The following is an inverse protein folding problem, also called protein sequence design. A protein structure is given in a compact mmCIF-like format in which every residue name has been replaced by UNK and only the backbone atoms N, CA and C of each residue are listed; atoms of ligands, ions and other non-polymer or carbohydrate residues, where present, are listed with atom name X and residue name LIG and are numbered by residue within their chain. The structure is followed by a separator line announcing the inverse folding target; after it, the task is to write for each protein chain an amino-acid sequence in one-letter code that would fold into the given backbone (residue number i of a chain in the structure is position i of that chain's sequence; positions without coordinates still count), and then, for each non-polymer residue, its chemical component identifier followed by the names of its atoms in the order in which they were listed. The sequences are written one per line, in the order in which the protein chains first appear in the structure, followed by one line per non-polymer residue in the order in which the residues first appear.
data_IF_119428465453
#
_entry.id   IF_119428465453
#
_cell.length_a   1.000
_cell.length_b   1.000
_cell.length_c   1.000
_cell.angle_alpha   90.00
_cell.angle_beta   90.00
_cell.angle_gamma   90.00
#
_symmetry.space_group_name_H-M   'P 1'
#
loop_
_entity.id
_entity.type
_entity.pdbx_description
1 polymer ?
#
# COMPACT_ATOMS: atom_id res chain seq x y z
N UNK A 1 18.53 -11.82 -20.24
CA UNK A 1 17.96 -11.09 -19.71
C UNK A 1 15.81 -10.79 -20.45
N UNK A 2 15.93 -11.80 -20.77
CA UNK A 2 14.33 -12.54 -20.68
C UNK A 2 13.77 -13.15 -19.64
N UNK A 3 14.74 -13.41 -18.56
CA UNK A 3 14.49 -14.61 -17.31
C UNK A 3 13.86 -13.83 -16.43
N UNK A 4 14.63 -12.25 -16.12
CA UNK A 4 14.30 -11.41 -14.69
C UNK A 4 13.25 -10.84 -14.83
N UNK A 5 12.71 -10.58 -16.07
CA UNK A 5 11.33 -9.77 -16.46
C UNK A 5 10.10 -10.45 -16.07
N UNK A 6 10.33 -12.30 -15.99
CA UNK A 6 9.55 -12.94 -15.96
C UNK A 6 9.49 -13.47 -14.28
N UNK A 7 10.23 -13.52 -13.75
CA UNK A 7 10.09 -13.78 -12.12
C UNK A 7 10.05 -12.43 -11.03
N UNK A 8 10.60 -11.11 -11.55
CA UNK A 8 10.40 -10.15 -11.06
C UNK A 8 8.85 -9.85 -11.48
N UNK A 9 8.39 -10.15 -12.44
CA UNK A 9 7.26 -10.19 -13.25
C UNK A 9 6.31 -11.21 -12.53
N UNK A 10 6.62 -11.99 -11.41
CA UNK A 10 5.81 -12.74 -10.66
C UNK A 10 5.49 -12.50 -9.15
N UNK A 11 6.55 -11.52 -8.48
CA UNK A 11 6.71 -11.04 -7.38
C UNK A 11 6.16 -9.21 -7.32
N UNK A 12 6.74 -8.61 -8.79
CA UNK A 12 7.18 -7.10 -9.18
C UNK A 12 5.51 -7.36 -10.35
N UNK A 13 5.52 -8.47 -11.08
CA UNK A 13 5.78 -8.73 -12.39
C UNK A 13 3.88 -7.98 -13.03
N UNK A 14 3.70 -7.04 -11.80
CA UNK A 14 2.89 -6.20 -12.26
C UNK A 14 2.98 -4.98 -12.46
N UNK A 15 4.07 -4.34 -11.93
CA UNK A 15 4.75 -3.20 -12.14
C UNK A 15 5.64 -2.29 -13.03
N UNK A 16 6.79 -3.69 -13.62
CA UNK A 16 7.69 -3.63 -14.62
C UNK A 16 7.44 -3.99 -16.44
N UNK A 17 6.50 -4.49 -16.40
CA UNK A 17 5.85 -4.93 -18.00
C UNK A 17 5.21 -3.92 -18.55
N UNK A 18 4.60 -3.05 -17.88
CA UNK A 18 3.81 -1.84 -18.36
C UNK A 18 4.57 -0.33 -18.56
N UNK A 19 5.93 -0.27 -18.12
CA UNK A 19 7.11 0.62 -18.59
C UNK A 19 7.82 0.67 -19.72
N UNK A 20 7.90 -0.44 -20.25
CA UNK A 20 8.09 -0.66 -21.60
C UNK A 20 7.42 -0.24 -23.07
N UNK A 21 6.29 0.45 -22.99
CA UNK A 21 5.30 0.42 -23.98
C UNK A 21 5.16 2.18 -24.18
N UNK A 22 5.83 2.77 -23.61
CA UNK A 22 5.53 4.36 -23.53
C UNK A 22 6.69 5.31 -24.23
N UNK A 23 7.12 4.97 -25.26
CA UNK A 23 7.83 6.23 -25.87
C UNK A 23 7.05 6.74 -27.10
N UNK A 24 6.25 7.75 -26.37
CA UNK A 24 5.74 8.93 -27.54
C UNK A 24 6.18 10.25 -27.31
N UNK A 25 7.24 10.94 -27.75
CA UNK A 25 7.45 11.76 -27.60
C UNK A 25 6.59 13.12 -27.60
N UNK A 26 6.37 14.02 -26.37
CA UNK A 26 5.89 15.32 -26.43
C UNK A 26 6.52 15.98 -26.77
N UNK A 27 6.65 17.14 -27.78
CA UNK A 27 7.70 17.93 -27.76
C UNK A 27 7.02 19.27 -26.59
N UNK A 28 8.12 19.92 -26.07
CA UNK A 28 7.26 20.60 -25.02
C UNK A 28 6.59 22.50 -25.82
N UNK A 29 6.67 22.41 -26.66
CA UNK A 29 6.12 23.38 -27.45
C UNK A 29 4.94 24.14 -27.73
N UNK A 30 3.89 22.81 -26.95
CA UNK A 30 2.27 23.36 -27.63
C UNK A 30 1.49 23.85 -26.35
N UNK A 31 2.32 24.12 -25.33
CA UNK A 31 1.07 24.54 -24.32
C UNK A 31 0.53 25.90 -24.16
N UNK A 32 -0.37 26.06 -24.32
CA UNK A 32 -1.29 27.71 -24.51
C UNK A 32 -1.09 28.14 -23.17
N UNK A 33 -0.99 29.76 -23.14
CA UNK A 33 -1.29 30.45 -22.01
C UNK A 33 -1.72 30.26 -20.80
N UNK A 34 -1.33 30.13 -19.32
CA UNK A 34 -2.45 30.12 -18.51
C UNK A 34 -2.65 31.14 -17.95
N UNK A 35 -4.44 31.94 -17.83
CA UNK A 35 -4.94 33.11 -17.37
C UNK A 35 -4.31 32.88 -16.33
N UNK A 36 -3.81 34.55 -15.65
CA UNK A 36 -4.01 34.58 -13.91
C UNK A 36 -5.34 34.69 -13.45
N UNK A 37 -4.97 34.08 -12.14
CA UNK A 37 -5.92 34.03 -11.19
C UNK A 37 -5.82 35.36 -10.31
N UNK A 38 -7.35 35.80 -10.16
CA UNK A 38 -7.41 37.16 -9.35
C UNK A 38 -7.41 36.37 -7.73
N UNK A 39 -6.51 37.25 -6.70
CA UNK A 39 -6.38 36.78 -5.55
C UNK A 39 -7.61 37.03 -4.50
N UNK A 40 -8.06 35.88 -4.04
CA UNK A 40 -8.88 36.17 -2.82
C UNK A 40 -8.95 36.71 -1.78
N UNK A 41 -9.95 37.55 -1.06
CA UNK A 41 -9.81 38.23 0.12
C UNK A 41 -9.44 37.42 1.23
N UNK A 42 -8.39 37.65 2.17
CA UNK A 42 -7.72 37.23 3.50
C UNK A 42 -9.55 36.78 4.52
N UNK A 43 -9.27 35.78 5.19
CA UNK A 43 -10.77 35.24 5.42
C UNK A 43 -10.04 35.82 6.85
N UNK A 44 -10.95 35.59 8.43
CA UNK A 44 -10.87 36.51 9.66
C UNK A 44 -9.99 35.02 10.16
N UNK A 45 -8.81 35.47 11.24
CA UNK A 45 -7.94 34.82 11.90
C UNK A 45 -8.69 33.37 12.69
N UNK A 46 -7.25 32.53 12.92
CA UNK A 46 -7.88 31.26 13.39
C UNK A 46 -7.88 31.51 15.29
N UNK A 47 -9.25 30.95 15.68
CA UNK A 47 -9.08 31.02 17.02
C UNK A 47 -7.94 29.56 17.63
N UNK A 48 -7.73 30.62 18.41
CA UNK A 48 -6.65 29.64 19.28
C UNK A 48 -7.55 27.96 19.97
N UNK A 49 -7.03 26.97 19.58
CA UNK A 49 -6.74 25.47 19.63
C UNK A 49 -5.87 25.20 21.41
N UNK A 50 -6.86 24.64 22.29
CA UNK A 50 -5.31 24.64 23.09
C UNK A 50 -4.85 23.20 22.62
N UNK A 51 -3.65 23.09 23.49
CA UNK A 51 -2.23 22.24 23.14
C UNK A 51 -2.80 21.11 23.35
N UNK A 52 -2.50 20.34 22.14
CA UNK A 52 -2.62 18.83 21.99
C UNK A 52 -1.59 18.79 22.65
N UNK A 53 -2.23 17.28 23.66
CA UNK A 53 -1.38 16.67 24.81
C UNK A 53 -0.72 15.66 23.31
N UNK A 54 0.39 15.16 24.58
CA UNK A 54 1.83 14.55 23.98
C UNK A 54 1.58 13.45 23.39
N UNK A 55 1.85 13.33 21.81
CA UNK A 55 2.00 12.98 20.20
C UNK A 55 1.67 11.20 21.35
N UNK A 56 0.46 10.88 20.97
CA UNK A 56 0.11 9.33 20.84
C UNK A 56 0.94 9.35 18.96
N UNK A 57 1.96 7.79 19.58
CA UNK A 57 1.94 7.18 18.40
C UNK A 57 1.29 7.08 17.64
N UNK A 58 1.15 7.25 16.44
CA UNK A 58 0.15 7.21 15.20
C UNK A 58 0.21 5.39 14.94
N UNK A 59 -0.89 5.03 15.39
CA UNK A 59 -0.70 3.52 14.88
C UNK A 59 -0.33 3.08 13.70
N UNK A 60 -0.55 2.08 13.81
CA UNK A 60 -0.16 1.35 11.89
C UNK A 60 -1.70 1.67 11.49
N UNK A 61 -2.10 1.78 10.49
CA UNK A 61 -3.71 2.01 10.20
C UNK A 61 -4.40 0.97 10.91
N UNK A 62 -4.81 0.94 11.74
CA UNK A 62 -6.23 0.15 11.80
C UNK A 62 -7.16 0.86 11.52
N UNK A 63 -7.82 0.05 10.67
CA UNK A 63 -8.86 0.34 10.38
C UNK A 63 -10.18 0.69 11.54
N UNK A 64 -10.67 1.73 11.30
CA UNK A 64 -10.92 2.55 12.81
C UNK A 64 -12.00 1.83 13.44
N UNK A 65 -11.38 1.33 14.37
CA UNK A 65 -12.21 0.97 15.38
C UNK A 65 -13.57 1.80 15.37
N UNK A 66 -14.59 1.63 15.55
CA UNK A 66 -15.66 2.07 15.12
C UNK A 66 -15.68 2.99 17.12
N UNK A 67 -15.49 4.32 17.25
CA UNK A 67 -15.84 4.96 18.14
C UNK A 67 -17.31 4.40 19.06
N UNK A 68 -16.60 3.94 20.36
CA UNK A 68 -18.07 4.01 21.46
C UNK A 68 -18.46 4.94 21.52
N UNK A 69 -19.44 6.05 20.67
CA UNK A 69 -20.06 6.84 20.56
C UNK A 69 -21.78 6.88 21.13
N UNK A 70 -21.64 7.74 22.24
CA UNK A 70 -23.38 7.47 22.46
C UNK A 70 -23.82 8.28 21.01
N UNK A 71 -25.14 7.57 20.77
CA UNK A 71 -25.90 7.78 19.82
C UNK A 71 -26.12 9.71 19.43
N UNK A 72 -25.32 9.89 18.32
CA UNK A 72 -25.72 10.96 17.83
C UNK A 72 -26.88 10.94 17.04
N UNK A 73 -27.84 11.95 16.54
CA UNK A 73 -28.75 11.40 15.49
C UNK A 73 -27.90 11.52 14.29
N UNK A 74 -28.57 10.72 12.87
CA UNK A 74 -28.35 10.58 11.54
C UNK A 74 -28.29 11.86 10.99
N UNK A 75 -26.79 12.20 11.31
CA UNK A 75 -26.55 13.68 10.80
C UNK A 75 -25.23 13.31 9.25
N UNK A 76 -25.76 12.97 8.43
CA UNK A 76 -25.40 12.30 7.27
C UNK A 76 -23.83 14.10 7.04
N UNK A 77 -23.81 14.24 7.84
CA UNK A 77 -22.67 15.05 7.91
C UNK A 77 -21.58 15.03 6.67
N UNK A 78 -21.35 14.82 5.46
CA UNK A 78 -20.30 14.47 4.67
C UNK A 78 -18.88 15.13 5.56
N UNK A 79 -18.17 14.23 5.35
CA UNK A 79 -16.95 14.32 5.76
C UNK A 79 -15.92 14.31 4.41
N UNK A 80 -14.42 15.35 4.38
CA UNK A 80 -13.63 14.85 3.80
C UNK A 80 -11.99 15.43 4.36
N UNK A 81 -11.45 14.34 3.82
CA UNK A 81 -9.78 14.81 3.81
C UNK A 81 -8.69 14.42 3.00
N UNK A 82 -7.99 14.95 2.73
CA UNK A 82 -7.00 13.82 1.52
C UNK A 82 -5.65 14.90 2.23
N UNK A 83 -4.87 14.30 1.14
CA UNK A 83 -3.20 14.39 1.00
C UNK A 83 -2.45 14.68 0.11
N UNK A 84 -1.03 15.42 -0.34
CA UNK A 84 -0.74 15.70 -1.49
C UNK A 84 1.21 15.15 -1.30
N UNK A 85 1.33 14.31 -1.42
CA UNK A 85 2.70 13.48 -1.21
C UNK A 85 3.56 13.87 -2.39
N UNK A 86 4.58 14.49 -2.12
CA UNK A 86 5.95 14.63 -3.52
C UNK A 86 6.92 13.99 -2.96
N UNK A 87 8.00 13.81 -3.70
CA UNK A 87 9.46 13.76 -3.52
C UNK A 87 10.13 13.87 -4.65
N UNK A 88 11.75 13.77 -3.60
CA UNK A 88 12.74 13.97 -4.74
C UNK A 88 13.52 12.56 -4.51
N UNK A 89 14.18 11.44 -4.75
CA UNK A 89 15.08 10.23 -5.00
C UNK A 89 16.20 10.53 -5.51
N UNK A 90 17.73 10.50 -5.04
CA UNK A 90 18.62 10.78 -5.65
C UNK A 90 18.72 8.45 -5.30
N UNK A 91 18.94 8.25 -6.77
CA UNK A 91 20.01 6.99 -6.29
C UNK A 91 20.95 7.01 -7.16
N UNK A 92 22.21 6.31 -6.63
CA UNK A 92 23.90 6.82 -6.44
C UNK A 92 24.10 5.26 -7.67
N UNK A 93 23.61 4.72 -8.06
CA UNK A 93 23.20 3.57 -9.21
C UNK A 93 23.41 4.54 -10.12
N UNK A 94 22.18 5.43 -10.30
CA UNK A 94 22.17 6.41 -11.65
C UNK A 94 21.90 5.97 -12.94
N UNK A 95 20.93 5.32 -12.84
CA UNK A 95 20.19 4.64 -14.09
C UNK A 95 19.68 5.67 -14.77
N UNK A 96 20.21 4.83 -16.21
CA UNK A 96 19.34 6.18 -17.50
C UNK A 96 17.86 6.22 -17.65
N UNK A 97 17.00 5.35 -17.04
CA UNK A 97 15.85 5.75 -17.21
C UNK A 97 15.40 6.15 -15.97
N UNK A 98 14.52 7.11 -15.85
CA UNK A 98 14.15 7.81 -14.57
C UNK A 98 13.59 6.90 -13.97
N UNK A 99 12.24 6.38 -14.43
CA UNK A 99 11.57 5.07 -14.42
C UNK A 99 12.03 3.83 -13.87
N UNK A 100 13.21 3.24 -14.34
CA UNK A 100 13.26 2.37 -14.15
C UNK A 100 14.48 2.30 -12.56
N UNK A 101 14.43 3.50 -11.94
CA UNK A 101 14.47 4.05 -10.31
C UNK A 101 15.09 3.08 -9.29
N UNK A 102 14.48 2.29 -8.67
CA UNK A 102 14.06 2.47 -7.34
C UNK A 102 14.19 0.90 -7.43
N UNK A 103 14.34 -0.36 -8.26
CA UNK A 103 13.93 -1.37 -8.32
C UNK A 103 13.29 -2.06 -7.21
N UNK A 104 13.24 -1.91 -6.29
CA UNK A 104 12.62 -2.88 -5.12
C UNK A 104 11.39 -2.09 -4.20
N UNK A 105 11.81 -0.61 -4.48
CA UNK A 105 10.79 0.59 -4.19
C UNK A 105 9.39 0.05 -4.39
N UNK A 106 8.10 0.99 -4.21
CA UNK A 106 6.94 0.36 -4.98
C UNK A 106 6.30 2.04 -5.22
N UNK A 107 6.18 3.19 -4.55
CA UNK A 107 5.74 3.84 -4.67
C UNK A 107 7.18 5.10 -5.49
N UNK A 108 7.59 4.85 -4.89
CA UNK A 108 8.98 6.01 -5.13
C UNK A 108 9.90 6.27 -6.44
N UNK A 109 9.40 5.45 -7.46
CA UNK A 109 9.60 4.98 -8.75
C UNK A 109 10.61 6.02 -9.19
N UNK A 110 10.99 7.02 -9.41
CA UNK A 110 11.42 8.15 -10.04
C UNK A 110 12.72 8.54 -9.18
N UNK A 111 13.76 8.56 -9.76
CA UNK A 111 14.75 8.77 -9.37
C UNK A 111 15.47 10.34 -10.29
N UNK A 112 16.36 11.14 -9.53
CA UNK A 112 16.87 12.43 -9.99
C UNK A 112 15.70 13.23 -10.61
N UNK A 113 14.79 13.34 -10.58
CA UNK A 113 13.36 13.98 -10.99
C UNK A 113 12.58 14.40 -9.30
N UNK A 114 11.77 15.38 -9.27
CA UNK A 114 10.69 15.48 -8.47
C UNK A 114 9.69 15.06 -9.26
N UNK A 115 8.82 14.10 -8.18
CA UNK A 115 7.86 13.24 -8.59
C UNK A 115 6.17 13.69 -7.64
N UNK A 116 5.02 13.60 -7.88
CA UNK A 116 4.26 13.33 -7.43
C UNK A 116 3.40 11.74 -7.16
N UNK A 117 4.40 11.93 -6.05
CA UNK A 117 3.97 9.84 -5.43
C UNK A 117 1.94 9.98 -5.60
N UNK A 118 1.58 11.21 -4.69
CA UNK A 118 -0.18 10.65 -4.46
C UNK A 118 -0.87 12.11 -4.03
N UNK A 119 -1.54 12.40 -5.02
CA UNK A 119 -2.90 12.95 -4.76
C UNK A 119 -3.78 12.46 -4.55
N UNK A 120 -4.34 12.49 -3.26
CA UNK A 120 -5.61 11.91 -2.31
C UNK A 120 -6.71 12.77 -2.15
N UNK A 121 -8.13 12.32 -2.22
CA UNK A 121 -8.82 12.91 -1.70
C UNK A 121 -9.96 11.52 -1.05
N UNK A 122 -10.48 11.72 0.33
CA UNK A 122 -11.51 10.44 0.93
C UNK A 122 -12.68 11.82 0.79
N UNK A 123 -13.97 11.46 0.64
CA UNK A 123 -14.98 11.83 0.87
C UNK A 123 -15.90 10.53 1.78
N UNK A 124 -16.72 11.51 2.61
CA UNK A 124 -17.29 10.00 3.56
C UNK A 124 -18.08 10.76 4.15
N UNK A 125 -19.26 9.20 4.73
CA UNK A 125 -19.83 9.82 6.21
C UNK A 125 -20.29 8.22 6.63
N UNK A 126 -20.03 8.79 8.18
CA UNK A 126 -20.18 7.28 9.23
C UNK A 126 -21.62 6.81 8.99
N UNK A 127 -21.58 5.66 9.29
CA UNK A 127 -22.77 4.98 9.98
C UNK A 127 -23.23 5.53 11.11
N UNK A 128 -24.28 5.52 11.23
CA UNK A 128 -24.88 5.66 12.94
C UNK A 128 -25.57 4.26 12.94
N UNK A 129 -25.80 3.43 14.02
CA UNK A 129 -26.19 2.14 14.07
C UNK A 129 -27.24 2.01 13.48
N UNK A 130 -27.70 0.93 12.77
CA UNK A 130 -28.78 0.39 11.79
C UNK A 130 -28.80 1.65 10.73
N UNK A 131 -27.99 2.37 10.38
CA UNK A 131 -27.78 3.23 9.12
C UNK A 131 -27.00 3.33 8.37
N UNK A 132 -26.72 3.77 7.10
CA UNK A 132 -25.75 3.37 6.41
C UNK A 132 -24.98 4.57 6.30
N UNK A 133 -23.82 4.21 5.81
CA UNK A 133 -22.79 5.62 5.53
C UNK A 133 -22.05 4.64 4.12
N UNK A 134 -21.09 5.48 3.90
CA UNK A 134 -20.06 5.28 2.92
C UNK A 134 -18.75 5.99 2.75
N UNK A 135 -18.16 5.74 2.10
CA UNK A 135 -16.54 5.87 1.42
C UNK A 135 -15.88 6.12 0.05
N UNK A 136 -15.40 7.11 -0.52
CA UNK A 136 -15.09 7.33 -1.68
C UNK A 136 -13.88 7.58 -1.37
N UNK A 137 -12.31 7.08 -2.12
CA UNK A 137 -10.97 7.35 -2.11
C UNK A 137 -10.73 7.79 -3.78
N UNK A 138 -10.78 9.04 -4.13
CA UNK A 138 -10.30 9.30 -5.31
C UNK A 138 -8.58 9.44 -5.03
N UNK A 139 -7.84 8.91 -6.10
CA UNK A 139 -6.29 9.20 -6.02
C UNK A 139 -5.62 9.43 -7.46
N UNK A 140 -4.64 10.15 -7.39
CA UNK A 140 -3.97 10.28 -8.98
C UNK A 140 -2.24 10.63 -8.42
N UNK A 141 -1.77 9.83 -9.43
CA UNK A 141 0.33 9.98 -9.13
C UNK A 141 0.51 9.01 -9.27
N UNK A 142 1.73 8.67 -8.80
CA UNK A 142 2.16 7.21 -9.56
C UNK A 142 1.69 6.39 -8.65
N UNK A 143 1.59 6.45 -7.04
CA UNK A 143 1.16 5.68 -6.55
C UNK A 143 -0.24 4.98 -7.22
N UNK A 144 -1.30 6.14 -7.71
CA UNK A 144 -2.63 5.40 -8.36
C UNK A 144 -2.30 4.50 -9.75
N UNK A 145 -0.90 4.83 -10.57
CA UNK A 145 -0.53 4.31 -12.19
C UNK A 145 -0.48 3.19 -11.32
N UNK A 146 0.83 2.75 -10.25
CA UNK A 146 1.39 1.30 -9.85
C UNK A 146 0.05 0.60 -9.44
N UNK A 147 -0.76 0.93 -7.91
CA UNK A 147 -1.90 0.02 -7.50
C UNK A 147 -2.89 -0.74 -8.66
N UNK A 148 -2.81 0.31 -9.87
CA UNK A 148 -3.87 -0.43 -10.66
C UNK A 148 -3.10 -0.85 -12.35
N UNK A 149 -1.36 -0.71 -12.32
CA UNK A 149 -0.72 -0.94 -13.25
C UNK A 149 -1.08 -2.97 -13.91
N UNK A 150 -0.95 -3.40 -13.11
CA UNK A 150 -1.63 -4.95 -13.48
C UNK A 150 -2.56 -5.00 -14.57
N UNK A 151 -3.29 -3.78 -14.79
CA UNK A 151 -4.63 -4.01 -15.77
C UNK A 151 -3.94 -3.63 -16.88
N UNK A 152 -2.72 -2.75 -16.98
CA UNK A 152 -3.08 -2.19 -18.22
C UNK A 152 -2.65 -3.41 -19.05
N UNK A 153 -2.74 -4.64 -19.01
CA UNK A 153 -2.25 -5.59 -20.64
C UNK A 153 -3.60 -6.29 -20.91
N UNK A 154 -4.44 -6.28 -19.66
CA UNK A 154 -5.72 -6.99 -20.04
C UNK A 154 -6.50 -6.68 -21.34
N UNK A 155 -6.65 -7.24 -22.42
CA UNK A 155 -7.39 -6.97 -23.53
C UNK A 155 -9.21 -6.90 -24.05
N UNK A 156 -9.62 -6.61 -22.12
CA UNK A 156 -11.02 -6.39 -22.33
C UNK A 156 -11.62 -5.11 -22.78
N UNK A 157 -10.97 -3.87 -22.93
CA UNK A 157 -11.30 -2.69 -23.53
C UNK A 157 -12.16 -1.81 -22.93
N UNK A 158 -12.98 -2.21 -21.82
CA UNK A 158 -13.64 -1.29 -20.73
C UNK A 158 -13.53 -1.18 -19.20
N UNK A 159 -12.11 -0.51 -19.28
CA UNK A 159 -11.78 -0.08 -18.47
C UNK A 159 -11.65 -0.31 -16.99
N UNK A 160 -10.34 -0.57 -17.17
CA UNK A 160 -9.58 -0.88 -15.79
C UNK A 160 -9.10 0.99 -15.71
N UNK A 161 -8.71 1.35 -16.71
CA UNK A 161 -8.64 2.62 -16.68
C UNK A 161 -9.15 3.91 -16.29
N UNK A 162 -10.73 3.16 -16.37
CA UNK A 162 -11.58 4.15 -15.84
C UNK A 162 -11.75 4.28 -14.07
N UNK A 163 -10.79 3.08 -13.54
CA UNK A 163 -11.43 3.00 -12.12
C UNK A 163 -10.04 2.91 -11.66
N UNK A 164 -8.98 3.41 -12.10
CA UNK A 164 -7.45 3.30 -11.82
C UNK A 164 -7.65 4.83 -10.06
N UNK A 165 -8.15 5.60 -10.42
CA UNK A 165 -8.35 6.98 -9.75
C UNK A 165 -9.13 6.56 -8.50
N UNK A 166 -10.03 5.12 -8.97
CA UNK A 166 -10.74 5.34 -7.60
C UNK A 166 -10.39 3.90 -6.76
N UNK A 167 -9.43 4.44 -5.87
CA UNK A 167 -8.78 3.51 -4.84
C UNK A 167 -10.21 2.96 -3.52
N UNK A 168 -11.03 3.53 -3.43
CA UNK A 168 -12.00 3.06 -2.30
C UNK A 168 -13.26 3.64 -2.82
N UNK A 169 -14.41 2.85 -3.05
CA UNK A 169 -15.60 2.97 -3.03
C UNK A 169 -16.71 2.13 -2.41
N UNK A 170 -17.22 2.23 -1.57
CA UNK A 170 -17.75 1.41 -0.60
C UNK A 170 -19.11 1.87 0.04
N UNK A 171 -20.15 1.32 0.07
CA UNK A 171 -21.46 1.73 1.24
C UNK A 171 -21.10 0.90 2.28
N UNK A 172 -21.44 1.44 3.84
CA UNK A 172 -21.56 0.97 5.01
C UNK A 172 -22.93 0.64 5.55
N UNK A 173 -23.19 -0.56 5.96
CA UNK A 173 -24.57 -0.55 7.09
C UNK A 173 -24.00 -1.39 8.48
N UNK A 174 -24.08 -0.28 9.40
CA UNK A 174 -23.87 -0.14 10.61
C UNK A 174 -25.17 -1.46 11.42
N UNK A 175 -24.51 -2.27 12.09
CA UNK A 175 -25.67 -3.43 12.20
C UNK A 175 -25.74 -3.05 14.00
N UNK A 176 -25.03 -2.86 14.66
CA UNK A 176 -25.05 -2.14 15.99
C UNK A 176 -24.68 -1.05 16.42
N UNK A 177 -24.53 -0.91 17.66
CA UNK A 177 -23.30 0.46 18.97
C UNK A 177 -22.26 0.21 18.92
N UNK A 178 -22.04 -0.90 19.06
CA UNK A 178 -20.78 -2.05 19.63
C UNK A 178 -19.74 -2.00 18.16
N UNK A 179 -20.05 -1.32 16.95
CA UNK A 179 -19.28 -1.48 15.64
C UNK A 179 -19.18 -2.50 15.29
N UNK A 180 -20.51 -3.21 15.23
CA UNK A 180 -20.32 -4.11 14.22
C UNK A 180 -21.23 -4.16 12.92
N UNK A 181 -20.34 -4.23 11.86
CA UNK A 181 -21.13 -3.57 10.64
C UNK A 181 -20.54 -4.59 9.14
N UNK A 182 -21.27 -4.16 8.11
CA UNK A 182 -21.01 -4.81 6.71
C UNK A 182 -20.88 -3.54 5.69
N UNK A 183 -19.92 -3.77 4.85
CA UNK A 183 -19.59 -3.12 4.17
C UNK A 183 -19.57 -3.79 2.66
N UNK A 184 -19.86 -3.20 1.93
CA UNK A 184 -20.00 -3.59 0.10
C UNK A 184 -19.41 -2.76 -0.59
N UNK A 185 -18.65 -3.00 -1.92
CA UNK A 185 -17.60 -2.42 -2.82
C UNK A 185 -16.18 -2.00 -2.94
N UNK A 186 -15.53 -1.52 -3.42
CA UNK A 186 -14.24 -1.94 -3.45
C UNK A 186 -13.40 -1.26 -2.14
N UNK A 187 -12.68 -1.90 -1.49
CA UNK A 187 -11.94 -1.24 0.12
C UNK A 187 -10.47 -1.67 -0.52
N UNK A 188 -9.47 -1.16 0.26
CA UNK A 188 -7.96 -1.60 1.12
C UNK A 188 -8.63 -3.22 1.18
N UNK A 189 -7.25 -3.32 1.00
CA UNK A 189 -6.76 -4.79 1.40
C UNK A 189 -6.70 -4.63 3.12
N UNK A 190 -7.07 -5.80 3.83
CA UNK A 190 -6.53 -6.05 5.25
C UNK A 190 -5.21 -5.93 5.09
N UNK A 191 -4.48 -6.85 4.37
CA UNK A 191 -3.24 -7.42 4.72
C UNK A 191 -2.12 -6.64 4.28
N UNK A 192 -0.56 -6.47 5.06
CA UNK A 192 0.29 -5.36 5.07
C UNK A 192 0.60 -4.72 6.44
N UNK A 193 1.16 -4.71 7.14
CA UNK A 193 2.03 -3.76 7.87
C UNK A 193 1.45 -2.22 7.76
N UNK A 194 2.60 -2.33 6.48
CA UNK A 194 2.62 -0.61 5.82
C UNK A 194 1.45 -0.60 5.09
N UNK A 195 0.86 1.17 4.99
CA UNK A 195 -0.32 1.56 3.78
C UNK A 195 -0.14 2.02 2.36
N UNK A 196 -0.67 2.15 1.38
CA UNK A 196 -0.58 3.13 0.76
C UNK A 196 -0.33 4.36 1.12
N UNK A 197 -0.89 5.38 1.89
CA UNK A 197 -0.28 6.33 2.08
C UNK A 197 0.75 6.85 2.94
N UNK A 198 1.65 7.58 2.49
CA UNK A 198 3.22 7.54 3.18
C UNK A 198 3.19 8.16 4.26
N UNK A 199 2.26 8.70 5.14
CA UNK A 199 2.12 9.43 6.27
C UNK A 199 1.58 8.92 6.90
N UNK A 200 1.14 7.71 6.46
CA UNK A 200 0.32 6.01 7.77
C UNK A 200 1.40 5.49 8.14
N UNK A 201 2.87 5.90 7.43
CA UNK A 201 4.05 4.36 7.54
C UNK A 201 5.01 5.67 8.08
N UNK A 202 6.16 5.07 9.33
CA UNK A 202 7.08 5.31 9.38
C UNK A 202 8.13 5.71 8.78
N UNK A 203 8.39 5.14 7.88
CA UNK A 203 9.67 5.15 6.58
C UNK A 203 8.76 5.92 5.47
N UNK A 204 9.11 6.54 4.59
CA UNK A 204 8.89 6.90 3.20
C UNK A 204 8.71 5.80 2.36
N UNK A 205 9.32 4.89 1.59
CA UNK A 205 9.54 3.77 0.94
C UNK A 205 8.91 2.85 1.71
N UNK A 206 8.57 2.09 1.12
CA UNK A 206 8.04 0.91 1.51
C UNK A 206 8.59 -0.30 1.54
N UNK A 207 8.14 -1.25 2.59
CA UNK A 207 9.44 -2.40 2.61
C UNK A 207 9.31 -3.19 1.84
N UNK A 208 10.50 -4.15 1.89
CA UNK A 208 10.53 -5.83 0.74
C UNK A 208 9.00 -6.49 1.07
N UNK A 209 9.09 -6.30 2.37
CA UNK A 209 7.56 -7.21 2.44
C UNK A 209 6.48 -6.51 1.99
N UNK A 210 5.97 -5.53 1.82
CA UNK A 210 4.81 -4.79 1.43
C UNK A 210 4.38 -5.24 -0.20
N UNK A 211 5.84 -5.71 -0.92
CA UNK A 211 5.53 -6.07 -2.71
C UNK A 211 5.08 -7.32 -2.19
N UNK A 212 4.87 -7.96 -1.17
CA UNK A 212 4.27 -9.65 -1.45
C UNK A 212 2.31 -9.51 -0.84
N UNK A 213 1.90 -8.30 -0.67
CA UNK A 213 0.31 -8.69 -0.31
C UNK A 213 -0.44 -7.37 -0.76
N UNK A 214 -1.31 -7.65 -1.67
CA UNK A 214 -2.24 -7.24 -2.30
C UNK A 214 -2.47 -5.56 -1.59
N UNK A 215 -3.51 -4.57 -2.54
CA UNK A 215 -3.43 -3.18 -2.15
C UNK A 215 -4.76 -2.88 -1.87
N UNK A 216 -5.94 -4.00 -2.77
CA UNK A 216 -7.57 -3.30 -2.35
C UNK A 216 -7.87 -4.68 -3.11
N UNK A 217 -9.11 -4.73 -2.42
CA UNK A 217 -10.11 -5.66 -3.10
C UNK A 217 -11.88 -5.49 -3.31
N UNK A 218 -12.48 -6.20 -3.83
CA UNK A 218 -13.97 -5.58 -4.02
C UNK A 218 -14.68 -6.56 -4.29
N UNK A 219 -15.48 -6.68 -2.99
CA UNK A 219 -16.86 -7.40 -2.60
C UNK A 219 -17.52 -7.08 -1.62
N UNK A 220 -17.90 -8.04 -0.26
CA UNK A 220 -18.12 -7.69 0.89
C UNK A 220 -17.63 -7.87 2.26
N UNK A 221 -17.49 -7.12 3.51
CA UNK A 221 -16.84 -7.46 4.37
C UNK A 221 -18.04 -7.72 5.75
N UNK A 222 -17.69 -8.32 6.33
CA UNK A 222 -18.64 -8.24 7.84
C UNK A 222 -17.45 -7.91 8.75
N UNK A 223 -18.03 -7.41 9.93
CA UNK A 223 -16.97 -7.03 10.96
C UNK A 223 -17.55 -6.87 12.43
N UNK A 224 -17.03 -7.20 13.34
CA UNK A 224 -17.98 -7.49 14.84
C UNK A 224 -16.45 -7.42 15.75
N UNK A 225 -16.70 -6.84 16.95
CA UNK A 225 -16.11 -7.29 18.37
C UNK A 225 -16.76 -8.42 18.64
N UNK A 226 -15.92 -9.04 19.17
CA UNK A 226 -16.03 -10.75 19.56
C UNK A 226 -16.45 -10.70 20.65
N UNK A 227 -18.00 -11.06 21.09
CA UNK A 227 -18.55 -11.17 22.37
C UNK A 227 -17.80 -11.59 23.60
N UNK A 228 -17.53 -11.22 24.49
CA UNK A 228 -17.01 -10.99 25.61
C UNK A 228 -15.53 -10.72 25.66
N UNK A 229 -14.59 -10.50 24.76
CA UNK A 229 -13.39 -9.88 24.14
C UNK A 229 -13.88 -8.52 23.53
N UNK A 230 -13.94 -7.18 23.38
CA UNK A 230 -14.41 -6.36 22.88
C UNK A 230 -12.95 -5.67 22.58
N UNK A 231 -11.98 -6.02 22.79
CA UNK A 231 -10.60 -5.96 22.25
C UNK A 231 -10.05 -6.39 21.46
N UNK A 232 -10.78 -7.66 21.44
CA UNK A 232 -10.77 -8.45 20.22
C UNK A 232 -11.86 -7.89 18.39
N UNK A 233 -11.79 -8.16 17.46
CA UNK A 233 -12.28 -7.64 16.01
C UNK A 233 -12.29 -8.79 15.49
N UNK A 234 -13.28 -9.20 14.84
CA UNK A 234 -13.16 -10.53 13.63
C UNK A 234 -14.10 -9.66 12.47
N UNK A 235 -13.06 -10.17 11.53
CA UNK A 235 -13.52 -9.58 10.00
C UNK A 235 -13.92 -10.71 9.14
N UNK A 236 -14.92 -11.24 8.49
CA UNK A 236 -14.70 -11.82 7.29
C UNK A 236 -15.26 -11.35 6.00
N UNK A 237 -14.16 -11.77 5.29
CA UNK A 237 -14.71 -10.94 3.25
C UNK A 237 -14.84 -11.81 2.28
N UNK A 238 -15.51 -11.57 1.81
CA UNK A 238 -15.96 -12.31 0.47
C UNK A 238 -15.90 -11.20 -0.62
N UNK A 239 -14.79 -11.57 -1.61
CA UNK A 239 -13.56 -10.90 -2.59
C UNK A 239 -13.83 -11.54 -4.19
N UNK A 240 -13.29 -10.65 -5.05
CA UNK A 240 -13.93 -11.01 -6.08
C UNK A 240 -12.33 -11.74 -6.73
N UNK A 241 -11.37 -12.10 -5.44
CA UNK A 241 -9.87 -12.55 -5.44
C UNK A 241 -9.16 -11.78 -4.28
N UNK A 242 -8.40 -12.29 -3.80
CA UNK A 242 -7.14 -11.86 -2.91
C UNK A 242 -6.53 -11.35 -3.59
N UNK A 243 -5.81 -12.12 -4.05
CA UNK A 243 -4.48 -10.75 -5.54
C UNK A 243 -5.33 -10.25 -6.63
N UNK A 244 -6.40 -10.61 -6.78
CA UNK A 244 -7.19 -10.15 -7.95
C UNK A 244 -7.76 -8.60 -7.70
N UNK A 245 -6.46 -7.60 -8.03
CA UNK A 245 -6.92 -6.58 -8.00
C UNK A 245 -8.02 -6.18 -9.14
N UNK A 246 -8.53 -6.68 -9.97
CA UNK A 246 -9.28 -6.46 -10.71
C UNK A 246 -10.30 -5.53 -9.77
N UNK A 247 -10.55 -4.32 -11.02
CA UNK A 247 -12.06 -3.16 -10.48
C UNK A 247 -13.23 -3.72 -10.67
N UNK A 248 -13.49 -2.96 -9.83
CA UNK A 248 -15.28 -3.15 -9.89
C UNK A 248 -16.03 -3.11 -11.17
N UNK A 249 -16.06 -4.28 -12.16
CA UNK A 249 -16.49 -4.09 -13.22
C UNK A 249 -15.47 -5.32 -14.56
N UNK A 250 -14.70 -5.52 -14.01
CA UNK A 250 -13.77 -6.81 -14.10
C UNK A 250 -14.18 -8.19 -13.88
N UNK A 251 -15.14 -9.25 -14.56
CA UNK A 251 -15.19 -10.69 -14.28
C UNK A 251 -13.69 -11.34 -13.70
N UNK A 252 -13.86 -11.77 -12.47
CA UNK A 252 -13.04 -12.42 -11.78
C UNK A 252 -13.35 -14.26 -13.28
N UNK A 253 -12.44 -14.17 -13.67
CA UNK A 253 -12.55 -15.39 -15.06
C UNK A 253 -12.44 -16.67 -14.05
N UNK A 254 -12.20 -16.97 -13.06
CA UNK A 254 -11.91 -17.99 -12.33
C UNK A 254 -13.97 -18.10 -12.34
N UNK A 255 -14.91 -17.10 -12.05
CA UNK A 255 -15.71 -17.22 -11.40
C UNK A 255 -15.97 -17.19 -9.79
N UNK A 256 -14.77 -17.15 -8.99
CA UNK A 256 -14.98 -17.87 -7.57
C UNK A 256 -14.85 -16.62 -6.94
N UNK A 257 -15.13 -16.93 -5.81
CA UNK A 257 -14.84 -15.81 -4.87
C UNK A 257 -13.37 -16.17 -3.96
N UNK A 258 -13.11 -15.27 -3.47
CA UNK A 258 -11.95 -15.27 -2.72
C UNK A 258 -12.26 -15.12 -1.36
N UNK A 259 -12.37 -15.89 -0.13
CA UNK A 259 -12.27 -15.51 1.55
C UNK A 259 -11.00 -15.21 1.64
N UNK A 260 -11.32 -13.96 2.99
CA UNK A 260 -10.48 -13.71 4.15
C UNK A 260 -10.85 -13.57 5.25
N UNK A 261 -10.13 -13.53 6.42
CA UNK A 261 -9.97 -13.51 7.75
C UNK A 261 -9.32 -12.83 8.33
N UNK A 262 -9.59 -11.56 9.15
CA UNK A 262 -8.92 -11.23 10.29
C UNK A 262 -9.28 -11.08 11.35
N UNK A 263 -8.38 -11.12 12.33
CA UNK A 263 -8.56 -10.95 13.66
C UNK A 263 -7.64 -9.59 14.45
N UNK A 264 -7.81 -8.97 14.89
CA UNK A 264 -7.53 -7.91 15.13
C UNK A 264 -7.64 -7.51 16.37
N UNK A 265 -6.77 -7.40 17.38
CA UNK A 265 -6.25 -7.61 19.04
C UNK A 265 -5.85 -6.20 19.20
N UNK A 266 -6.41 -5.21 20.05
CA UNK A 266 -5.90 -3.92 20.76
C UNK A 266 -5.51 -4.42 22.07
N UNK A 267 -5.17 -4.00 22.62
CA UNK A 267 -4.63 -4.22 24.27
C UNK A 267 -5.43 -3.31 24.73
N UNK A 268 -6.72 -3.36 25.83
CA UNK A 268 -7.18 -1.87 26.80
C UNK A 268 -5.92 -1.21 27.10
N UNK A 269 -4.74 -1.23 27.08
CA UNK A 269 -3.48 -0.61 28.23
C UNK A 269 -3.05 0.51 26.60
N UNK A 270 -3.02 0.23 25.21
CA UNK A 270 -2.59 0.32 24.21
C UNK A 270 -0.96 -0.01 24.43
N UNK A 271 -0.39 -1.27 25.05
CA UNK A 271 0.50 -1.48 25.30
C UNK A 271 1.05 -2.60 23.69
N UNK A 272 0.05 -3.14 23.01
CA UNK A 272 0.58 -3.29 21.74
C UNK A 272 -0.87 -3.60 21.22
N UNK A 273 -0.59 -4.13 19.94
CA UNK A 273 -1.65 -4.57 18.80
C UNK A 273 -1.44 -5.47 18.24
N UNK A 274 -2.04 -6.46 18.04
CA UNK A 274 -1.72 -7.66 16.96
C UNK A 274 -2.65 -8.27 16.07
N UNK A 275 -2.05 -7.79 14.87
CA UNK A 275 -3.39 -8.96 13.72
C UNK A 275 -3.10 -9.63 12.94
N UNK A 276 -4.01 -11.09 12.92
CA UNK A 276 -3.52 -11.93 12.35
C UNK A 276 -4.79 -12.48 10.61
N UNK A 277 -4.24 -12.20 9.57
CA UNK A 277 -5.15 -12.60 8.33
C UNK A 277 -4.76 -13.77 7.40
N UNK A 278 -5.93 -14.26 7.23
CA UNK A 278 -5.75 -15.64 6.27
C UNK A 278 -6.35 -15.00 4.66
N UNK A 279 -5.89 -15.22 3.63
CA UNK A 279 -6.78 -15.06 2.59
C UNK A 279 -6.22 -16.49 1.69
N UNK A 280 -7.20 -16.91 1.35
CA UNK A 280 -7.75 -18.37 0.34
C UNK A 280 -8.17 -18.12 -0.78
N UNK A 281 -7.62 -18.22 -1.95
CA UNK A 281 -8.03 -17.86 -3.52
C UNK A 281 -8.06 -19.07 -4.24
N UNK A 282 -8.96 -19.12 -5.42
CA UNK A 282 -8.35 -20.32 -6.21
C UNK A 282 -8.90 -19.20 -8.05
N UNK A 283 -8.09 -18.41 -8.41
CA UNK A 283 -8.35 -17.23 -9.47
C UNK A 283 -7.70 -18.26 -10.65
N UNK A 284 -7.84 -17.32 -11.80
CA UNK A 284 -7.18 -17.11 -12.83
C UNK A 284 -6.58 -16.21 -13.00
N UNK A 285 -5.22 -16.00 -13.16
CA UNK A 285 -3.73 -15.24 -13.41
C UNK A 285 -3.71 -15.01 -14.84
N UNK A 286 -3.64 -13.60 -15.64
CA UNK A 286 -2.97 -13.75 -16.54
C UNK A 286 -4.20 -13.73 -17.80
N UNK A 287 -5.68 -13.61 -17.00
CA UNK A 287 -6.85 -13.19 -17.78
C UNK A 287 -7.56 -14.59 -18.34
N UNK A 288 -8.70 -14.76 -18.75
CA UNK A 288 -9.40 -15.68 -19.18
C UNK A 288 -8.77 -17.12 -19.46
N UNK A 289 -7.35 -16.70 -20.52
CA UNK A 289 -6.53 -17.61 -20.53
C UNK A 289 -5.44 -18.86 -19.91
N UNK A 290 -5.70 -18.16 -18.87
CA UNK A 290 -4.69 -18.43 -17.92
C UNK A 290 -5.31 -19.60 -16.90
N UNK A 291 -3.97 -20.58 -16.25
CA UNK A 291 -4.74 -21.44 -15.56
C UNK A 291 -5.13 -21.39 -14.20
N UNK A 292 -6.09 -22.11 -13.63
CA UNK A 292 -6.22 -21.82 -12.25
C UNK A 292 -5.54 -22.18 -11.11
N UNK A 293 -5.16 -21.24 -10.52
CA UNK A 293 -4.18 -20.50 -9.61
C UNK A 293 -4.41 -20.79 -8.41
N UNK A 294 -4.11 -21.69 -7.49
CA UNK A 294 -4.36 -21.70 -5.86
C UNK A 294 -3.81 -20.70 -5.16
N UNK A 295 -4.25 -19.91 -4.59
CA UNK A 295 -3.55 -18.44 -3.65
C UNK A 295 -3.72 -18.56 -2.05
N UNK A 296 -2.80 -18.69 -1.51
CA UNK A 296 -2.86 -18.87 0.37
C UNK A 296 -1.86 -17.68 0.27
N UNK A 297 -2.60 -16.78 1.39
CA UNK A 297 -1.33 -15.91 1.97
C UNK A 297 -1.88 -15.90 3.65
N UNK A 298 -0.81 -15.53 4.46
CA UNK A 298 -1.41 -15.36 5.93
C UNK A 298 -0.01 -14.46 6.32
N UNK A 299 -0.78 -13.54 6.80
CA UNK A 299 -0.27 -12.09 7.29
C UNK A 299 -0.26 -11.97 8.79
N UNK A 300 0.95 -11.20 9.36
CA UNK A 300 0.38 -11.37 10.91
C UNK A 300 1.59 -9.73 11.53
N UNK A 301 0.89 -8.96 12.30
CA UNK A 301 1.55 -7.93 11.93
C UNK A 301 1.79 -7.59 14.00
N UNK A 302 2.42 -7.32 14.49
CA UNK A 302 2.50 -6.93 15.97
C UNK A 302 2.79 -5.40 16.13
N UNK A 303 2.45 -4.45 16.73
CA UNK A 303 2.72 -3.39 17.34
C UNK A 303 3.16 -3.26 18.50
N UNK A 304 4.06 -2.77 18.73
CA UNK A 304 4.27 -2.78 20.53
C UNK A 304 4.99 -1.52 20.91
N UNK A 305 4.15 -0.88 22.06
CA UNK A 305 4.81 0.21 22.31
C UNK A 305 5.61 0.52 23.81
N UNK A 306 6.35 0.55 23.62
CA UNK A 306 7.78 0.40 25.14
C UNK A 306 7.20 1.59 25.77
N UNK A 307 6.87 2.87 25.46
CA UNK A 307 6.34 3.75 26.06
C UNK A 307 5.70 4.78 24.77
N UNK A 308 4.95 6.47 25.26
CA UNK A 308 4.42 7.25 24.57
C UNK A 308 5.80 7.65 23.46
N UNK A 309 7.04 7.16 23.97
CA UNK A 309 7.78 8.23 22.85
C UNK A 309 8.16 7.34 21.71
N UNK A 310 8.09 5.79 21.84
CA UNK A 310 8.90 4.37 21.60
C UNK A 310 8.02 3.41 21.10
N UNK A 311 8.17 2.57 19.91
CA UNK A 311 7.58 1.83 19.41
C UNK A 311 8.57 0.86 18.50
N UNK A 312 8.20 -0.29 18.72
CA UNK A 312 8.59 -1.07 17.60
C UNK A 312 7.29 -2.18 16.62
N UNK A 313 7.65 -2.14 15.54
CA UNK A 313 6.58 -3.01 14.94
C UNK A 313 7.26 -4.11 13.97
N UNK A 314 6.42 -5.21 13.73
CA UNK A 314 6.76 -6.85 13.02
C UNK A 314 5.67 -6.81 12.16
N UNK A 315 6.02 -7.48 10.69
CA UNK A 315 5.09 -7.70 9.59
C UNK A 315 6.06 -9.04 9.43
N UNK A 316 5.16 -10.24 9.27
CA UNK A 316 5.58 -11.45 8.54
C UNK A 316 4.28 -12.10 7.36
N UNK A 317 4.78 -11.80 6.16
CA UNK A 317 4.25 -12.43 5.20
C UNK A 317 4.40 -13.92 4.66
N UNK A 318 3.25 -15.08 4.64
CA UNK A 318 3.59 -16.08 4.03
C UNK A 318 2.96 -16.13 2.78
N UNK A 319 3.23 -16.02 1.90
CA UNK A 319 2.38 -16.15 0.25
C UNK A 319 2.96 -17.56 -0.21
N UNK A 320 1.74 -18.52 -0.70
CA UNK A 320 1.91 -19.34 -1.72
C UNK A 320 0.95 -19.30 -2.92
N UNK A 321 1.58 -19.73 -4.03
CA UNK A 321 0.74 -19.65 -5.16
C UNK A 321 1.30 -20.34 -6.23
N UNK A 322 -0.05 -21.54 -6.31
CA UNK A 322 -0.13 -22.77 -7.39
C UNK A 322 -0.68 -22.53 -8.38
N UNK A 323 -0.19 -22.47 -9.57
CA UNK A 323 -0.80 -22.55 -10.65
C UNK A 323 -0.99 -24.09 -11.07
N UNK A 324 -2.11 -24.44 -11.41
CA UNK A 324 -2.60 -25.41 -12.63
C UNK A 324 -1.43 -26.53 -13.06
N UNK A 325 -1.04 -27.02 -13.17
CA UNK A 325 0.05 -27.82 -14.08
C UNK A 325 1.42 -27.10 -14.66
N UNK A 326 1.78 -26.22 -13.40
CA UNK A 326 2.88 -25.05 -13.02
C UNK A 326 3.39 -25.61 -11.97
N UNK A 327 5.09 -24.59 -12.09
CA UNK A 327 5.49 -24.55 -10.60
C UNK A 327 4.43 -24.03 -9.59
N UNK A 328 5.38 -23.98 -8.29
CA UNK A 328 5.07 -23.31 -7.01
C UNK A 328 5.71 -21.85 -6.35
N UNK A 329 5.30 -21.42 -6.16
CA UNK A 329 5.82 -19.75 -5.92
C UNK A 329 5.53 -20.25 -4.42
N UNK A 330 6.51 -19.46 -3.35
CA UNK A 330 6.76 -19.67 -2.04
C UNK A 330 7.56 -18.58 -1.68
N UNK A 331 6.85 -17.43 -0.59
CA UNK A 331 6.94 -16.26 -0.42
C UNK A 331 7.36 -16.56 1.22
N UNK A 332 8.30 -16.26 1.56
CA UNK A 332 8.30 -15.73 3.27
C UNK A 332 9.09 -14.32 3.27
N UNK A 333 7.99 -13.27 3.63
CA UNK A 333 8.68 -11.91 3.90
C UNK A 333 8.51 -11.15 5.19
N UNK A 334 9.47 -10.42 5.41
CA UNK A 334 9.27 -9.89 6.81
C UNK A 334 9.75 -8.59 7.01
N UNK A 335 9.27 -7.85 8.17
CA UNK A 335 9.42 -6.30 8.16
C UNK A 335 9.68 -6.53 9.75
N UNK A 336 10.68 -5.56 9.92
CA UNK A 336 10.82 -4.84 11.52
C UNK A 336 11.07 -3.58 11.71
N UNK A 337 10.27 -3.05 11.92
CA UNK A 337 10.26 -1.58 12.32
C UNK A 337 10.63 -1.29 13.92
N UNK A 338 11.23 0.01 13.94
CA UNK A 338 11.59 0.79 15.35
C UNK A 338 11.31 2.10 15.13
N UNK A 339 10.48 3.12 16.00
CA UNK A 339 10.21 4.33 15.62
C UNK A 339 10.53 5.03 16.91
N UNK A 340 11.07 6.47 17.23
CA UNK A 340 11.84 7.05 18.25
C UNK A 340 11.67 8.84 17.75
N UNK A 341 10.03 9.08 18.86
CA UNK A 341 9.57 10.20 18.28
C UNK A 341 10.89 11.23 19.68
N UNK A 342 11.54 11.98 19.18
CA UNK A 342 12.64 13.05 19.75
C UNK A 342 12.14 13.70 20.19
N UNK A 343 11.34 14.06 19.97
CA UNK A 343 10.47 15.87 20.42
C UNK A 343 9.10 16.21 19.83
N UNK A 344 8.26 17.36 20.17
CA UNK A 344 7.09 17.55 19.72
C UNK A 344 7.03 17.46 18.00
N UNK A 345 8.10 17.59 17.22
CA UNK A 345 8.45 17.99 15.99
C UNK A 345 9.12 16.85 15.15
N UNK A 346 10.08 16.51 15.75
CA UNK A 346 11.06 15.33 15.17
C UNK A 346 10.96 13.57 15.64
N UNK A 347 11.33 12.87 14.70
CA UNK A 347 11.07 11.45 14.61
C UNK A 347 12.51 10.93 14.10
N UNK A 348 12.80 9.88 14.55
CA UNK A 348 13.55 8.77 13.56
C UNK A 348 13.00 7.59 13.67
N UNK A 349 13.24 6.85 12.19
CA UNK A 349 12.53 6.17 12.30
C UNK A 349 13.66 4.61 11.45
N UNK A 350 13.45 3.36 11.99
CA UNK A 350 14.81 2.36 11.28
C UNK A 350 13.50 1.06 10.95
N UNK A 351 13.76 0.80 10.05
CA UNK A 351 13.34 -0.48 9.60
C UNK A 351 14.52 -1.27 8.51
N UNK A 352 14.07 -3.14 9.02
CA UNK A 352 14.89 -4.28 8.32
C UNK A 352 13.98 -5.21 7.18
N UNK A 353 13.79 -4.80 5.94
CA UNK A 353 12.62 -5.90 5.58
C UNK A 353 13.60 -6.59 4.68
N UNK A 354 13.10 -8.08 4.75
CA UNK A 354 13.00 -8.59 3.23
C UNK A 354 12.63 -9.70 3.09
N UNK A 355 12.96 -11.02 1.97
CA UNK A 355 11.83 -11.92 1.73
C UNK A 355 13.14 -13.27 1.23
N UNK A 356 12.12 -14.07 1.03
CA UNK A 356 12.94 -15.68 0.28
C UNK A 356 11.91 -15.84 -0.38
N UNK A 357 11.74 -15.33 -1.45
CA UNK A 357 10.42 -15.89 -2.25
C UNK A 357 11.35 -17.10 -3.87
N UNK A 358 10.78 -17.92 -3.55
CA UNK A 358 11.24 -19.89 -3.35
C UNK A 358 10.23 -20.35 -4.63
N UNK A 359 11.05 -20.27 -6.10
CA UNK A 359 10.14 -21.22 -7.41
C UNK A 359 10.62 -22.31 -7.34
N UNK A 360 9.58 -23.41 -7.41
CA UNK A 360 9.84 -24.87 -7.68
C UNK A 360 9.21 -25.59 -8.60
N UNK A 361 9.19 -26.28 -9.60
CA UNK A 361 8.94 -26.99 -10.57
C UNK A 361 8.78 -26.12 -11.86
N UNK A 362 10.08 -25.34 -11.78
CA UNK A 362 9.91 -24.48 -13.46
C UNK A 362 10.10 -24.83 -14.23
N UNK A 363 10.26 -24.08 -15.74
CA UNK A 363 10.40 -24.58 -16.61
C UNK A 363 11.51 -23.84 -17.56
N UNK A 364 11.80 -23.98 -18.58
CA UNK A 364 13.12 -23.24 -19.08
C UNK A 364 13.00 -21.72 -19.21
N UNK A 365 11.73 -21.40 -19.33
CA UNK A 365 11.67 -19.87 -19.23
C UNK A 365 11.46 -19.58 -17.62
N UNK A 366 11.04 -19.91 -16.75
CA UNK A 366 11.24 -19.89 -15.27
C UNK A 366 11.87 -20.98 -14.21
N UNK A 367 12.69 -21.09 -14.64
CA UNK A 367 13.48 -22.26 -14.15
C UNK A 367 13.47 -21.89 -12.48
N UNK A 368 14.22 -23.22 -11.63
CA UNK A 368 13.94 -23.25 -10.14
C UNK A 368 14.33 -22.11 -9.54
N UNK A 369 14.31 -21.75 -8.40
CA UNK A 369 15.43 -20.45 -7.93
C UNK A 369 14.72 -20.07 -6.54
N UNK A 370 15.86 -19.21 -6.02
CA UNK A 370 15.37 -18.18 -4.75
C UNK A 370 15.94 -17.66 -4.87
N UNK A 371 14.99 -16.22 -4.98
CA UNK A 371 15.07 -14.64 -4.30
C UNK A 371 15.43 -14.61 -3.34
N UNK A 372 16.32 -13.09 -2.38
CA UNK A 372 16.27 -13.11 -1.41
C UNK A 372 16.78 -11.67 -1.27
N UNK A 373 15.61 -10.52 -1.97
CA UNK A 373 16.41 -9.53 -1.54
C UNK A 373 15.80 -8.79 -0.09
N UNK A 374 16.83 -7.44 0.72
CA UNK A 374 16.52 -7.19 1.74
C UNK A 374 16.69 -5.67 1.39
N UNK A 375 16.03 -4.75 2.66
CA UNK A 375 15.91 -3.23 2.51
C UNK A 375 16.27 -3.12 4.16
N UNK A 376 17.60 -2.42 4.49
CA UNK A 376 17.58 -1.48 5.43
C UNK A 376 17.27 0.09 5.02
N UNK A 377 16.54 0.73 6.05
CA UNK A 377 16.31 2.26 5.88
C UNK A 377 16.47 2.72 6.84
N UNK A 378 16.50 3.91 7.05
CA UNK A 378 16.84 5.06 7.90
C UNK A 378 16.10 6.35 7.72
N UNK A 379 15.27 6.60 8.89
CA UNK A 379 14.19 7.67 8.17
C UNK A 379 14.52 9.06 9.03
N UNK A 380 14.77 10.19 8.61
CA UNK A 380 14.37 10.88 9.57
C UNK A 380 13.32 12.02 9.27
N UNK A 381 12.30 12.34 10.47
CA UNK A 381 11.02 12.77 10.40
C UNK A 381 10.82 14.17 10.83
N UNK A 382 10.28 15.06 10.43
CA UNK A 382 10.27 16.43 10.30
C UNK A 382 8.70 17.26 10.47
N UNK A 383 7.99 17.50 11.49
CA UNK A 383 6.84 17.70 11.32
C UNK A 383 6.52 19.23 11.64
N UNK A 384 7.09 19.77 10.38
CA UNK A 384 6.96 21.21 10.57
C UNK A 384 5.82 22.25 11.12
N UNK A 385 4.32 21.34 10.58
CA UNK A 385 3.13 22.49 10.93
C UNK A 385 2.19 20.95 10.89
N UNK A 386 0.96 20.85 11.80
CA UNK A 386 0.22 20.01 11.99
C UNK A 386 -0.38 19.21 10.76
N UNK A 387 -0.01 19.56 9.65
CA UNK A 387 -0.60 19.14 8.18
C UNK A 387 0.39 19.03 7.23
N UNK A 388 2.15 19.07 7.52
CA UNK A 388 2.95 19.26 6.57
C UNK A 388 4.08 18.35 7.23
N UNK A 389 4.50 17.62 6.76
CA UNK A 389 5.17 16.38 7.09
C UNK A 389 6.20 15.91 6.39
N UNK A 390 7.71 16.53 6.41
CA UNK A 390 9.32 16.25 5.54
C UNK A 390 9.46 15.08 6.52
N UNK A 391 10.35 14.47 5.21
CA UNK A 391 11.43 13.58 5.62
C UNK A 391 12.89 13.70 4.92
N UNK A 392 13.44 13.00 5.55
CA UNK A 392 14.90 12.60 5.06
C UNK A 392 15.20 11.11 5.12
N UNK A 393 15.23 10.26 4.18
CA UNK A 393 15.06 8.92 4.32
C UNK A 393 16.78 8.68 3.30
N UNK A 394 17.43 7.83 3.94
CA UNK A 394 18.18 6.95 3.17
C UNK A 394 18.04 5.47 3.25
N UNK A 395 17.96 4.71 2.07
CA UNK A 395 17.74 3.33 1.82
C UNK A 395 18.86 2.76 0.82
N UNK A 396 19.01 1.61 2.06
CA UNK A 396 20.40 0.16 1.12
C UNK A 396 19.41 -0.97 0.60
N UNK A 397 19.20 -1.37 -0.42
CA UNK A 397 19.11 -2.84 -0.88
C UNK A 397 20.00 -3.22 -1.33
N UNK A 398 19.38 -4.71 -1.09
CA UNK A 398 20.29 -5.88 -1.96
C UNK A 398 18.88 -7.31 -2.01
N UNK A 399 19.67 -7.57 -3.51
CA UNK A 399 19.19 -8.67 -3.41
C UNK A 399 20.26 -9.65 -4.12
N UNK A 400 20.18 -11.02 -3.19
CA UNK A 400 20.85 -12.51 -3.80
C UNK A 400 20.11 -13.48 -4.31
N UNK A 401 20.67 -14.21 -5.49
CA UNK A 401 19.76 -14.94 -6.44
C UNK A 401 20.29 -16.36 -6.67
N UNK A 402 20.18 -17.44 -6.23
CA UNK A 402 20.90 -18.37 -6.36
C UNK A 402 21.01 -19.58 -7.68
N UNK A 403 20.40 -19.22 -8.52
CA UNK A 403 20.36 -19.24 -9.72
C UNK A 403 21.40 -18.63 -11.27
N UNK A 404 22.47 -17.98 -10.69
CA UNK A 404 23.05 -17.34 -11.78
C UNK A 404 22.21 -16.00 -12.63
N UNK A 405 20.71 -15.64 -12.22
CA UNK A 405 20.28 -14.68 -12.90
C UNK A 405 20.92 -13.65 -12.32
N UNK A 406 20.57 -12.60 -13.38
CA UNK A 406 20.74 -11.63 -13.22
C UNK A 406 20.44 -10.66 -11.73
N UNK A 407 21.20 -9.80 -11.51
CA UNK A 407 20.88 -8.77 -10.20
C UNK A 407 19.89 -7.98 -10.58
N UNK A 408 18.83 -7.29 -9.40
CA UNK A 408 18.10 -6.69 -9.53
C UNK A 408 17.79 -5.49 -9.91
N UNK A 409 18.90 -4.84 -10.08
CA UNK A 409 19.27 -3.58 -9.75
C UNK A 409 19.62 -3.20 -11.38
N UNK A 410 19.18 -1.65 -11.83
CA UNK A 410 19.71 -1.02 -12.84
C UNK A 410 20.89 -0.34 -12.72
N UNK A 411 22.11 -0.11 -13.67
CA UNK A 411 23.11 0.77 -13.60
C UNK A 411 22.99 1.72 -14.63
N UNK A 412 24.08 2.12 -14.42
CA UNK A 412 24.39 3.26 -15.74
C UNK A 412 23.64 3.12 -17.71
N UNK A 413 23.49 1.65 -17.30
CA UNK A 413 23.29 1.03 -18.50
C UNK A 413 21.74 0.33 -19.09
N UNK A 414 20.87 1.00 -18.10
CA UNK A 414 19.59 0.81 -17.77
C UNK A 414 19.11 -1.23 -17.83
N UNK A 415 20.25 -1.75 -17.91
CA UNK A 415 20.60 -2.99 -17.79
C UNK A 415 20.44 -3.68 -15.95
N UNK A 416 19.88 -4.71 -15.40
CA UNK A 416 19.64 -4.81 -14.25
C UNK A 416 21.05 -5.69 -14.15
N UNK A 417 22.15 -5.62 -13.89
CA UNK A 417 23.65 -5.85 -13.34
C UNK A 417 24.13 -5.89 -12.02
N UNK A 418 22.91 -5.10 -10.98
CA UNK A 418 23.68 -4.66 -9.78
C UNK A 418 22.82 -5.97 -8.45
N UNK A 419 23.28 -5.62 -7.50
CA UNK A 419 22.90 -7.03 -6.52
C UNK A 419 22.29 -5.73 -5.46
N UNK A 420 23.16 -4.34 -5.21
CA UNK A 420 22.80 -3.13 -4.38
C UNK A 420 22.36 -2.35 -5.26
N UNK A 421 21.40 -1.50 -4.47
CA UNK A 421 21.01 -0.19 -4.48
C UNK A 421 21.25 0.67 -3.27
N UNK A 422 21.77 2.28 -3.75
CA UNK A 422 21.41 2.82 -2.25
C UNK A 422 20.83 4.31 -2.80
N UNK A 423 19.91 4.68 -2.08
CA UNK A 423 19.26 5.66 -2.45
C UNK A 423 18.65 6.53 -1.33
N UNK A 424 18.97 7.94 -1.25
CA UNK A 424 18.59 9.18 -0.57
C UNK A 424 17.18 9.54 -0.95
N UNK A 425 16.00 9.78 -0.16
CA UNK A 425 14.91 10.56 -0.43
C UNK A 425 14.47 11.79 0.54
N UNK A 426 13.39 12.60 -0.57
CA UNK A 426 13.31 13.71 0.32
C UNK A 426 12.07 14.07 0.28
N UNK A 427 11.03 13.68 0.92
CA UNK A 427 9.85 14.10 0.86
C UNK A 427 8.72 14.74 1.12
N UNK A 428 7.81 15.59 1.03
CA UNK A 428 6.88 16.32 1.59
C UNK A 428 5.52 16.31 1.21
N UNK A 429 4.66 15.73 3.14
CA UNK A 429 3.24 15.60 2.65
C UNK A 429 2.27 16.55 3.39
N UNK A 430 1.46 16.84 2.54
CA UNK A 430 0.66 18.00 2.58
C UNK A 430 -0.98 17.29 3.12
N UNK A 431 -1.09 17.51 4.24
CA UNK A 431 -2.80 16.93 4.71
C UNK A 431 -4.14 18.09 4.55
N UNK A 432 -4.87 17.91 4.45
CA UNK A 432 -5.87 18.76 4.55
C UNK A 432 -7.04 17.72 4.74
N UNK A 433 -8.75 19.16 5.25
CA UNK A 433 -9.63 18.61 5.62
C UNK A 433 -10.05 18.19 7.29
N UNK A 434 -10.74 17.53 7.38
CA UNK A 434 -11.14 16.89 9.27
C UNK A 434 -11.75 15.67 8.89
#
# INVERSE_FOLDING_TARGET
LRLFTFKTALALGVGLTALSGWTSSVRADDAPPVPAIPALPAGPGPATQPPAAPGTAVPAPTQPAAPAAAAAPPNYKLQYNGLIDAYYLFNFANPKDVSAGAGETYYDIRHNSPALSLAEINVFANAAPKHFGYKATFMTGDTADINHADFMGASHGLGEARYKNVQQLYGTYSLSADGAGIDLGKFYTPFGYEVTESNGNYNYSRSTAFNYVPFYNAGARIYTPVPGLPALTATLYLVNGVFNTTTMGVANDSKRLGYMGQLNYTDPKGKFTLISELGLDKQKFYGSGGPDTKVVVNDNNLTYNFNANSLAGLDYVYRQTKPNGGGKETVNAYAVYFRQQLNAKNAVALRFSGAEDKYEGGTVVAPDGTARPYDITATYEIKSTANFLTRVEYRHDHINYNNGANPGFYGGNSIADRSDQNTISLSGVFTFGQ
#
